data_IF_676344878353
#
_entry.id   IF_676344878353
#
_cell.length_a   1.000
_cell.length_b   1.000
_cell.length_c   1.000
_cell.angle_alpha   90.00
_cell.angle_beta   90.00
_cell.angle_gamma   90.00
#
_symmetry.space_group_name_H-M   'P 1'
#
loop_
_entity.id
_entity.type
_entity.pdbx_description
1 polymer ?
#
# COMPACT_ATOMS: atom_id res chain seq x y z
N UNK A 1 -7.68 -5.47 -0.12
CA UNK A 1 -7.01 -6.22 -0.40
C UNK A 1 -6.40 -7.51 -1.58
N UNK A 2 -7.30 -7.02 -2.17
CA UNK A 2 -7.97 -8.04 -3.76
C UNK A 2 -6.95 -7.47 -4.53
N UNK A 3 -6.99 -5.79 -4.68
CA UNK A 3 -5.64 -5.39 -5.98
C UNK A 3 -4.80 -5.62 -5.59
N UNK A 4 -4.22 -5.78 -4.23
CA UNK A 4 -2.42 -5.93 -3.66
C UNK A 4 -2.42 -7.54 -4.42
N UNK A 5 -2.95 -8.64 -4.52
CA UNK A 5 -2.72 -9.69 -4.64
C UNK A 5 -2.60 -9.95 -6.18
N UNK A 6 -2.94 -9.38 -7.20
CA UNK A 6 -3.14 -9.09 -8.53
C UNK A 6 -1.84 -8.31 -8.99
N UNK A 7 -1.35 -7.50 -8.01
CA UNK A 7 -0.13 -6.74 -8.58
C UNK A 7 1.27 -7.61 -8.93
N UNK A 8 0.69 -8.23 -7.53
CA UNK A 8 1.76 -9.32 -7.51
C UNK A 8 1.46 -10.72 -8.27
N UNK A 9 0.92 -11.20 -9.45
CA UNK A 9 1.13 -11.88 -9.98
C UNK A 9 1.01 -11.59 -11.13
N UNK A 10 0.64 -10.17 -11.75
CA UNK A 10 1.09 -9.43 -12.57
C UNK A 10 2.51 -9.21 -12.74
N UNK A 11 3.21 -9.28 -12.11
CA UNK A 11 4.73 -8.92 -11.99
C UNK A 11 5.76 -10.11 -11.85
N UNK A 12 4.91 -11.48 -11.57
CA UNK A 12 5.39 -12.55 -11.28
C UNK A 12 5.39 -12.47 -13.18
N UNK A 13 4.30 -12.93 -13.45
CA UNK A 13 3.85 -13.04 -14.71
C UNK A 13 4.82 -12.49 -15.88
N UNK A 14 4.92 -11.04 -15.51
CA UNK A 14 5.83 -10.62 -16.52
C UNK A 14 7.26 -10.78 -16.54
N UNK A 15 7.75 -10.95 -15.26
CA UNK A 15 8.83 -11.87 -14.94
C UNK A 15 9.38 -12.67 -16.23
N UNK A 16 8.29 -14.04 -15.79
CA UNK A 16 7.96 -15.28 -16.38
C UNK A 16 7.98 -14.97 -18.04
N UNK A 17 7.24 -14.09 -18.69
CA UNK A 17 7.37 -13.69 -19.82
C UNK A 17 8.74 -13.34 -20.57
N UNK A 18 9.43 -12.22 -19.67
CA UNK A 18 10.77 -11.94 -19.85
C UNK A 18 11.26 -13.09 -20.32
N UNK A 19 11.52 -14.13 -18.72
CA UNK A 19 12.64 -15.15 -18.97
C UNK A 19 12.22 -15.72 -20.40
N UNK A 20 11.17 -16.26 -20.90
CA UNK A 20 11.02 -16.93 -21.51
C UNK A 20 11.09 -16.96 -22.96
N UNK A 21 10.92 -15.75 -23.39
CA UNK A 21 11.37 -14.27 -24.41
C UNK A 21 13.25 -14.60 -25.04
N UNK A 22 13.82 -14.28 -23.39
CA UNK A 22 15.18 -14.53 -23.83
C UNK A 22 15.61 -15.86 -23.64
N UNK A 23 15.42 -16.78 -22.80
CA UNK A 23 15.56 -18.43 -23.13
C UNK A 23 14.96 -18.50 -24.82
N UNK A 24 13.76 -18.69 -25.20
CA UNK A 24 13.67 -18.58 -26.61
C UNK A 24 14.86 -18.37 -27.54
N UNK A 25 15.33 -16.87 -27.18
CA UNK A 25 16.28 -16.08 -27.82
C UNK A 25 17.65 -16.92 -28.52
N UNK A 26 17.90 -17.21 -26.89
CA UNK A 26 19.63 -18.48 -27.03
C UNK A 26 19.40 -19.38 -27.63
N UNK A 27 17.91 -20.23 -27.31
CA UNK A 27 17.61 -21.58 -27.38
C UNK A 27 17.80 -21.42 -29.48
N UNK A 28 17.32 -20.63 -29.72
CA UNK A 28 17.14 -20.22 -31.04
C UNK A 28 18.51 -19.79 -31.90
N UNK A 29 19.53 -18.97 -31.24
CA UNK A 29 20.43 -18.64 -31.45
C UNK A 29 21.51 -19.79 -31.39
N UNK A 30 21.75 -20.80 -30.43
CA UNK A 30 22.16 -21.62 -30.20
C UNK A 30 21.85 -22.97 -31.45
N UNK A 31 20.65 -22.91 -31.71
CA UNK A 31 19.99 -24.02 -33.06
C UNK A 31 20.60 -23.69 -33.91
N UNK A 32 20.72 -22.21 -34.14
CA UNK A 32 21.17 -21.78 -35.77
C UNK A 32 22.62 -21.72 -36.39
N UNK A 33 23.00 -21.72 -35.14
CA UNK A 33 24.71 -21.71 -35.03
C UNK A 33 25.57 -23.06 -35.08
N UNK A 34 24.84 -23.68 -34.03
CA UNK A 34 25.63 -25.60 -34.39
C UNK A 34 25.12 -26.48 -34.99
N UNK A 35 26.13 -26.85 -35.77
CA UNK A 35 25.97 -27.64 -37.16
C UNK A 35 26.02 -29.12 -36.32
N UNK A 36 26.62 -29.13 -35.25
CA UNK A 36 26.71 -31.06 -34.86
C UNK A 36 25.95 -31.02 -33.27
N UNK A 37 24.87 -32.09 -33.35
CA UNK A 37 24.30 -32.29 -32.26
C UNK A 37 24.77 -32.27 -30.94
N UNK A 38 25.95 -32.85 -31.45
CA UNK A 38 27.07 -33.60 -29.71
C UNK A 38 27.26 -32.26 -28.49
N UNK A 39 27.20 -30.76 -29.16
CA UNK A 39 28.23 -30.18 -28.78
C UNK A 39 26.69 -29.41 -27.86
N UNK A 40 25.62 -29.03 -28.06
CA UNK A 40 24.51 -28.90 -27.32
C UNK A 40 24.05 -28.84 -25.40
N UNK A 41 25.12 -28.46 -25.44
CA UNK A 41 24.19 -28.34 -23.57
C UNK A 41 22.55 -27.74 -24.07
N UNK A 42 22.05 -27.21 -24.54
CA UNK A 42 20.28 -27.23 -24.78
C UNK A 42 19.81 -27.92 -25.04
N UNK A 43 19.45 -29.26 -24.67
CA UNK A 43 19.11 -30.79 -25.72
C UNK A 43 17.57 -30.58 -25.52
N UNK A 44 16.23 -29.37 -24.85
CA UNK A 44 14.94 -29.24 -24.90
C UNK A 44 15.13 -27.70 -24.94
N UNK A 45 13.78 -27.17 -25.17
CA UNK A 45 13.51 -25.83 -24.52
C UNK A 45 13.46 -25.40 -22.83
N UNK A 46 13.17 -26.62 -22.58
CA UNK A 46 13.55 -26.44 -21.11
C UNK A 46 14.44 -26.28 -20.24
N UNK A 47 15.36 -26.52 -21.05
CA UNK A 47 17.24 -26.61 -20.45
C UNK A 47 17.54 -24.89 -20.61
N UNK A 48 17.05 -24.45 -21.68
CA UNK A 48 17.08 -22.97 -21.48
C UNK A 48 16.66 -21.95 -21.04
N UNK A 49 15.22 -22.43 -20.68
CA UNK A 49 13.93 -21.70 -19.86
C UNK A 49 15.08 -22.01 -18.28
N UNK A 50 15.40 -22.86 -17.98
CA UNK A 50 16.30 -23.21 -16.85
C UNK A 50 17.50 -22.32 -16.49
N UNK A 51 18.46 -22.32 -17.64
CA UNK A 51 19.55 -21.15 -17.81
C UNK A 51 18.91 -20.03 -17.46
N UNK A 52 18.47 -19.66 -18.49
CA UNK A 52 17.92 -17.84 -18.43
C UNK A 52 16.96 -17.62 -17.17
N UNK A 53 16.38 -18.64 -17.00
CA UNK A 53 15.77 -18.06 -15.41
C UNK A 53 16.83 -18.03 -14.34
N UNK A 54 17.91 -19.35 -14.15
CA UNK A 54 19.00 -19.09 -13.16
C UNK A 54 19.77 -17.20 -13.79
N UNK A 55 20.06 -17.18 -15.09
CA UNK A 55 20.74 -16.26 -15.40
C UNK A 55 19.91 -14.66 -15.10
N UNK A 56 18.90 -14.77 -15.36
CA UNK A 56 18.06 -13.47 -14.68
C UNK A 56 18.02 -13.18 -13.63
N UNK A 57 18.12 -14.11 -12.48
CA UNK A 57 18.26 -14.05 -11.22
C UNK A 57 19.40 -13.52 -10.73
N UNK A 58 20.18 -13.48 -11.76
CA UNK A 58 22.01 -13.23 -11.52
C UNK A 58 22.36 -14.79 -10.24
N UNK A 59 22.01 -15.58 -10.64
CA UNK A 59 22.68 -17.03 -9.70
C UNK A 59 23.62 -17.77 -10.49
N UNK A 60 23.63 -18.00 -11.69
CA UNK A 60 24.43 -17.88 -12.93
C UNK A 60 25.24 -19.67 -12.15
N UNK A 61 25.00 -20.37 -12.23
CA UNK A 61 25.18 -22.02 -11.76
C UNK A 61 26.56 -22.27 -12.45
N UNK A 62 26.58 -21.84 -13.91
CA UNK A 62 27.24 -22.41 -15.15
C UNK A 62 27.35 -23.78 -15.36
N UNK A 63 26.03 -24.47 -15.08
CA UNK A 63 25.95 -25.64 -15.59
C UNK A 63 25.57 -26.01 -16.89
N UNK A 64 25.24 -25.12 -17.23
CA UNK A 64 24.59 -24.99 -18.66
C UNK A 64 24.42 -23.70 -19.43
N UNK A 65 24.97 -23.50 -20.40
CA UNK A 65 25.68 -22.23 -20.79
C UNK A 65 25.86 -22.40 -22.54
N UNK A 66 25.30 -21.34 -23.27
CA UNK A 66 25.34 -20.98 -24.37
C UNK A 66 26.93 -21.01 -24.69
N UNK A 67 27.43 -22.02 -25.72
CA UNK A 67 28.16 -21.51 -26.49
C UNK A 67 28.64 -21.17 -28.15
N UNK A 68 27.55 -20.78 -28.68
CA UNK A 68 27.81 -20.01 -29.67
C UNK A 68 27.91 -18.31 -29.16
N UNK A 69 28.56 -17.85 -29.94
CA UNK A 69 29.41 -16.10 -30.07
C UNK A 69 27.86 -15.26 -29.10
N UNK A 70 26.49 -15.71 -30.66
CA UNK A 70 25.31 -14.94 -30.53
C UNK A 70 24.67 -15.24 -29.54
N UNK A 71 24.43 -16.74 -29.09
CA UNK A 71 24.17 -17.31 -27.81
C UNK A 71 24.53 -15.92 -26.31
N UNK A 72 26.24 -16.25 -26.54
CA UNK A 72 26.80 -15.28 -25.74
C UNK A 72 26.42 -14.05 -25.17
N UNK A 73 26.44 -13.22 -26.26
CA UNK A 73 26.20 -12.13 -26.44
C UNK A 73 24.39 -11.64 -26.23
N UNK A 74 23.68 -12.88 -26.16
CA UNK A 74 22.14 -12.48 -26.09
C UNK A 74 22.12 -12.92 -24.57
N UNK A 75 23.15 -13.72 -23.96
CA UNK A 75 22.44 -13.92 -22.58
C UNK A 75 23.22 -13.01 -21.43
N UNK A 76 24.53 -11.96 -22.25
CA UNK A 76 24.91 -11.36 -21.93
C UNK A 76 23.61 -9.65 -21.70
N UNK A 77 23.05 -9.88 -22.85
CA UNK A 77 22.09 -9.01 -22.81
C UNK A 77 20.90 -9.17 -21.91
N UNK A 78 20.78 -10.60 -21.91
CA UNK A 78 19.69 -10.56 -20.51
C UNK A 78 19.90 -10.45 -19.48
N UNK A 79 21.56 -10.92 -19.34
CA UNK A 79 21.31 -10.49 -17.72
C UNK A 79 21.17 -9.27 -17.10
N UNK A 80 21.66 -7.93 -18.21
CA UNK A 80 21.51 -6.44 -18.03
C UNK A 80 19.43 -5.93 -18.19
N UNK A 81 19.22 -6.80 -19.14
CA UNK A 81 18.12 -6.58 -19.45
C UNK A 81 17.08 -6.79 -18.22
N UNK A 82 17.34 -8.29 -18.04
CA UNK A 82 16.42 -8.80 -16.49
C UNK A 82 16.53 -8.41 -15.05
N UNK A 83 17.85 -7.72 -14.80
CA UNK A 83 18.32 -6.85 -13.77
C UNK A 83 17.13 -5.71 -14.07
N UNK A 84 17.22 -5.05 -14.93
CA UNK A 84 16.27 -3.88 -15.13
C UNK A 84 15.40 -4.25 -14.99
N UNK A 85 14.28 -5.10 -15.73
CA UNK A 85 13.27 -5.73 -15.71
C UNK A 85 12.46 -6.10 -13.92
N UNK A 86 13.81 -6.37 -13.56
CA UNK A 86 13.37 -6.99 -12.05
C UNK A 86 13.11 -5.73 -10.68
N UNK A 87 13.81 -4.85 -11.47
CA UNK A 87 13.95 -3.36 -10.80
C UNK A 87 12.92 -2.43 -10.94
N UNK A 88 11.88 -2.11 -11.92
CA UNK A 88 11.11 -1.58 -12.43
C UNK A 88 9.63 -1.77 -11.27
N UNK A 89 9.48 -3.41 -11.19
CA UNK A 89 8.40 -3.12 -9.75
C UNK A 89 9.03 -4.06 -8.51
N UNK A 90 10.20 -3.44 -8.00
CA UNK A 90 10.66 -3.56 -7.08
C UNK A 90 10.20 -2.39 -6.06
N UNK A 91 10.17 -1.25 -6.63
CA UNK A 91 9.52 0.37 -5.63
C UNK A 91 7.83 0.04 -5.54
N UNK A 92 7.18 -0.81 -6.18
CA UNK A 92 6.03 -0.80 -6.36
C UNK A 92 5.34 -1.96 -5.14
N UNK A 93 5.84 -2.87 -4.75
CA UNK A 93 6.51 -3.83 -4.33
C UNK A 93 6.27 -3.00 -2.55
N UNK A 94 7.83 -2.05 -2.84
CA UNK A 94 8.11 -1.55 -1.57
C UNK A 94 7.40 -0.34 -0.59
N UNK A 95 6.70 0.28 -1.97
CA UNK A 95 5.46 1.27 -1.75
C UNK A 95 4.13 -0.06 -0.72
N UNK A 96 3.66 -0.34 -1.86
CA UNK A 96 2.71 -1.02 -0.98
C UNK A 96 2.76 -2.07 0.45
N UNK A 97 4.33 -1.81 0.78
CA UNK A 97 4.56 -2.05 2.31
C UNK A 97 4.45 -1.05 3.04
N UNK A 98 5.26 -0.12 2.06
CA UNK A 98 4.94 1.29 2.89
C UNK A 98 3.51 1.63 3.94
N UNK A 99 2.62 1.55 2.87
CA UNK A 99 1.36 1.67 2.88
C UNK A 99 0.56 1.18 4.10
N UNK A 100 1.14 -0.17 3.93
CA UNK A 100 0.44 -1.27 5.07
C UNK A 100 1.36 -0.90 6.66
N UNK A 101 2.63 -0.47 6.61
CA UNK A 101 3.39 -0.04 7.88
C UNK A 101 2.56 1.50 8.35
N UNK A 102 2.03 2.11 7.40
CA UNK A 102 1.56 2.86 7.65
C UNK A 102 -0.17 3.54 8.51
N UNK A 103 -0.71 2.17 7.79
CA UNK A 103 -2.10 1.76 8.35
C UNK A 103 -1.45 1.10 9.40
N UNK A 104 -0.44 -0.06 10.27
CA UNK A 104 -0.77 -0.19 11.30
C UNK A 104 -0.10 1.01 12.18
N UNK A 105 0.80 2.27 11.84
CA UNK A 105 1.16 2.70 12.67
C UNK A 105 0.07 3.79 13.33
N UNK A 106 -0.77 3.97 12.28
CA UNK A 106 -1.71 5.34 12.36
C UNK A 106 -3.34 4.45 13.65
N UNK A 107 -3.24 3.15 13.07
CA UNK A 107 -3.81 2.75 14.57
C UNK A 107 -2.95 2.53 15.97
N UNK A 108 -1.80 2.38 16.31
CA UNK A 108 -0.83 2.74 17.24
C UNK A 108 -1.00 3.88 18.00
N UNK A 109 -1.74 4.47 16.82
CA UNK A 109 -1.89 5.69 17.76
C UNK A 109 -2.62 6.58 17.86
N UNK A 110 -4.17 5.60 17.29
CA UNK A 110 -5.37 5.69 18.66
C UNK A 110 -5.54 5.38 19.78
N UNK A 111 -5.94 6.34 20.88
CA UNK A 111 -6.11 6.58 21.83
C UNK A 111 -6.72 5.64 21.81
N UNK A 112 -6.27 4.25 23.00
CA UNK A 112 -7.24 3.40 23.72
C UNK A 112 -8.30 4.33 24.64
N UNK A 113 -9.53 4.78 23.73
CA UNK A 113 -10.35 5.70 24.89
C UNK A 113 -10.78 3.88 25.60
N UNK A 114 -10.31 3.93 26.88
CA UNK A 114 -10.94 3.34 28.38
C UNK A 114 -12.07 4.06 28.41
N UNK A 115 -13.37 3.31 27.67
CA UNK A 115 -14.44 3.45 28.00
C UNK A 115 -14.82 3.10 29.26
N UNK A 116 -14.71 3.88 30.37
CA UNK A 116 -15.24 3.54 31.43
C UNK A 116 -16.74 3.75 31.19
N UNK A 117 -17.15 2.23 31.16
CA UNK A 117 -18.66 1.99 31.74
C UNK A 117 -18.81 2.17 33.11
N UNK A 118 -19.16 3.41 33.45
CA UNK A 118 -20.06 3.75 34.36
C UNK A 118 -20.80 2.93 34.82
N UNK A 119 -21.16 2.89 35.76
CA UNK A 119 -22.28 1.82 36.35
C UNK A 119 -23.75 2.29 35.85
N UNK A 120 -24.65 2.08 35.47
CA UNK A 120 -25.71 2.48 34.82
C UNK A 120 -26.21 2.59 36.20
N UNK A 121 -27.24 4.11 36.64
CA UNK A 121 -27.69 4.53 37.47
C UNK A 121 -29.11 4.63 37.34
N UNK A 122 -30.22 3.72 37.29
CA UNK A 122 -31.40 3.79 37.05
C UNK A 122 -32.02 4.94 37.70
N UNK A 123 -31.88 5.87 37.42
CA UNK A 123 -33.24 7.33 37.64
C UNK A 123 -34.32 6.70 37.63
N UNK A 124 -35.13 6.50 39.07
CA UNK A 124 -36.67 5.80 38.49
C UNK A 124 -37.36 7.26 38.49
N UNK A 125 -38.50 7.13 37.77
CA UNK A 125 -38.96 8.26 37.20
C UNK A 125 -40.27 8.42 38.14
N UNK A 126 -40.76 9.07 39.66
CA UNK A 126 -41.44 9.20 40.33
C UNK A 126 -42.81 9.79 39.48
N UNK A 127 -43.92 9.42 39.11
CA UNK A 127 -45.11 9.78 38.87
C UNK A 127 -45.40 10.89 39.79
N UNK A 128 -46.12 11.61 39.94
CA UNK A 128 -46.86 12.01 41.32
C UNK A 128 -48.45 12.42 40.68
N UNK A 129 -49.16 11.90 41.29
CA UNK A 129 -50.52 12.32 41.12
C UNK A 129 -50.90 13.91 41.15
N UNK A 130 -52.14 13.96 39.98
CA UNK A 130 -53.24 15.48 39.98
C UNK A 130 -53.92 15.47 41.34
N UNK A 131 -53.25 16.76 41.36
CA UNK A 131 -54.59 17.23 42.63
C UNK A 131 -54.48 18.57 42.55
N UNK A 132 -54.29 19.76 41.88
CA UNK A 132 -55.83 20.96 42.55
C UNK A 132 -55.55 21.83 43.06
N UNK A 133 -56.10 23.29 42.60
CA UNK A 133 -56.90 24.40 43.47
C UNK A 133 -55.70 25.07 44.65
N UNK A 134 -55.18 26.65 43.90
CA UNK A 134 -56.09 27.81 44.84
C UNK A 134 -55.71 29.33 44.44
N UNK A 135 -56.43 29.90 43.92
CA UNK A 135 -56.58 31.26 43.67
C UNK A 135 -55.78 32.02 44.08
N UNK A 136 -55.55 33.14 42.99
CA UNK A 136 -54.65 34.50 42.88
C UNK A 136 -54.97 35.26 44.09
N UNK A 137 -54.10 36.50 44.26
CA UNK A 137 -54.26 37.54 44.32
C UNK A 137 -52.66 38.60 44.77
N UNK A 138 -53.04 39.94 44.00
CA UNK A 138 -51.51 40.24 44.20
C UNK A 138 -50.15 40.65 43.38
N UNK A 139 -49.51 41.79 42.82
CA UNK A 139 -50.12 42.90 42.33
C UNK A 139 -48.94 43.84 42.07
N UNK A 140 -49.66 44.42 40.57
CA UNK A 140 -49.07 46.14 40.35
C UNK A 140 -47.80 46.46 40.38
N UNK A 141 -47.45 46.97 39.46
CA UNK A 141 -47.21 48.34 39.29
C UNK A 141 -46.24 49.12 39.54
N UNK A 142 -45.03 49.39 38.81
CA UNK A 142 -44.39 51.20 38.32
C UNK A 142 -42.85 50.44 37.63
N UNK A 143 -42.67 50.62 36.70
CA UNK A 143 -42.83 51.66 35.90
C UNK A 143 -41.56 51.63 34.43
N UNK A 144 -41.73 52.60 33.40
CA UNK A 144 -41.08 52.24 32.24
C UNK A 144 -39.94 53.97 32.34
N UNK A 145 -38.50 53.72 32.39
CA UNK A 145 -37.94 54.50 32.07
C UNK A 145 -36.44 54.36 31.55
N UNK A 146 -35.60 53.60 30.75
CA UNK A 146 -34.64 55.35 30.41
C UNK A 146 -33.14 55.22 30.50
N UNK A 147 -32.29 54.89 29.96
CA UNK A 147 -31.50 55.16 29.26
C UNK A 147 -30.09 55.55 30.45
N UNK A 148 -29.00 54.78 30.01
CA UNK A 148 -27.24 55.79 29.48
C UNK A 148 -26.39 55.94 30.71
N UNK A 149 -25.27 55.52 30.48
CA UNK A 149 -23.90 55.79 30.95
C UNK A 149 -23.46 55.45 32.07
N UNK A 150 -22.39 54.49 31.76
CA UNK A 150 -20.60 55.04 31.96
C UNK A 150 -19.57 53.66 31.74
N UNK A 151 -19.00 54.20 30.29
CA UNK A 151 -17.55 54.39 30.58
C UNK A 151 -16.43 53.32 31.32
N UNK A 152 -15.45 52.78 30.85
CA UNK A 152 -14.65 53.41 29.34
C UNK A 152 -13.83 52.75 29.38
N UNK A 153 -13.45 52.14 27.95
CA UNK A 153 -12.29 51.06 27.29
C UNK A 153 -11.33 52.49 27.01
N UNK A 154 -10.30 52.25 27.59
CA UNK A 154 -9.08 52.97 27.06
C UNK A 154 -7.83 52.00 26.10
N UNK A 155 -8.27 53.03 24.89
CA UNK A 155 -6.62 53.47 24.23
C UNK A 155 -5.63 51.95 23.85
N UNK A 156 -5.60 51.51 22.52
CA UNK A 156 -4.11 51.14 22.06
C UNK A 156 -4.53 51.21 20.34
N UNK A 157 -3.49 52.29 20.27
CA UNK A 157 -3.97 52.42 18.83
C UNK A 157 -2.12 52.96 18.55
N UNK A 158 -1.87 52.56 17.92
CA UNK A 158 -0.88 53.11 17.20
C UNK A 158 0.82 53.82 17.85
N UNK A 159 1.61 52.42 16.92
CA UNK A 159 3.10 53.05 16.09
C UNK A 159 2.47 52.32 14.55
#
# INVERSE_FOLDING_TARGET
MQYSSSVLWLLIFFVLIAVAVFASLIYYAERMTTRHPNENMFKSIPDALWFNMITMSTIGYGDLYPKTMLGMLIGAVSTVAGVLIIDLPMPIIVETFANFYAHLRARSKLPKTRRKIGPAEPTVKKRTPISAVDNGQNLKLLGPSTKTSMFGSKTNMMA
#
